data_IF_497642353946
#
_entry.id   IF_497642353946
#
_cell.length_a   1.000
_cell.length_b   1.000
_cell.length_c   1.000
_cell.angle_alpha   90.00
_cell.angle_beta   90.00
_cell.angle_gamma   90.00
#
_symmetry.space_group_name_H-M   'P 1'
#
loop_
_entity.id
_entity.type
_entity.pdbx_description
1 polymer ?
#
# COMPACT_ATOMS: atom_id res chain seq x y z
N UNK A 1 31.84 -15.54 9.55
CA UNK A 1 31.61 -15.15 7.55
C UNK A 1 30.70 -14.19 7.94
N UNK A 2 31.26 -12.75 7.53
CA UNK A 2 30.13 -11.62 7.51
C UNK A 2 29.64 -12.08 6.26
N UNK A 3 28.07 -12.15 6.49
CA UNK A 3 26.80 -12.82 5.38
C UNK A 3 26.79 -12.19 4.36
N UNK A 4 26.92 -12.68 3.23
CA UNK A 4 26.72 -11.97 1.70
C UNK A 4 26.19 -10.11 2.13
N UNK A 5 24.95 -10.27 2.84
CA UNK A 5 24.04 -9.17 3.49
C UNK A 5 25.14 -8.03 3.47
N UNK A 6 26.31 -7.93 4.87
CA UNK A 6 26.90 -7.16 5.36
C UNK A 6 28.26 -6.37 4.52
N UNK A 7 28.73 -7.35 3.31
CA UNK A 7 29.55 -7.03 2.39
C UNK A 7 28.86 -6.27 1.40
N UNK A 8 27.41 -6.61 1.07
CA UNK A 8 26.53 -5.44 0.21
C UNK A 8 26.36 -4.54 1.16
N UNK A 9 26.20 -3.89 2.27
CA UNK A 9 26.36 -2.69 3.07
C UNK A 9 27.06 -2.36 2.69
N UNK A 10 28.30 -2.89 3.71
CA UNK A 10 29.41 -1.97 3.09
C UNK A 10 29.88 -1.37 2.20
N UNK A 11 30.00 -2.16 0.82
CA UNK A 11 30.18 -1.26 -0.33
C UNK A 11 28.80 -0.25 -0.43
N UNK A 12 27.94 -0.74 -0.51
CA UNK A 12 26.97 0.74 -0.90
C UNK A 12 26.99 1.91 0.00
N UNK A 13 27.44 1.61 1.36
CA UNK A 13 27.87 2.81 2.27
C UNK A 13 29.59 3.92 1.64
N UNK A 14 29.83 3.03 0.44
CA UNK A 14 30.93 3.74 0.41
C UNK A 14 31.23 4.84 -0.64
N UNK A 15 29.33 4.87 -1.29
CA UNK A 15 29.05 5.25 -2.92
C UNK A 15 28.94 6.54 -2.20
N UNK A 16 28.84 7.94 -3.54
CA UNK A 16 28.11 9.00 -2.95
C UNK A 16 26.54 9.09 -2.79
N UNK A 17 25.76 10.01 -2.49
CA UNK A 17 24.85 10.13 -1.70
C UNK A 17 23.38 10.03 -2.59
N UNK A 18 23.95 10.19 -4.11
CA UNK A 18 23.02 10.10 -4.94
C UNK A 18 22.99 8.38 -5.67
N UNK A 19 24.02 7.79 -5.51
CA UNK A 19 24.08 6.04 -5.78
C UNK A 19 23.84 5.79 -5.07
N UNK A 20 23.45 5.82 -3.83
CA UNK A 20 23.42 5.21 -2.84
C UNK A 20 21.70 5.11 -2.52
N UNK A 21 20.69 6.23 -3.02
CA UNK A 21 19.53 7.09 -2.76
C UNK A 21 18.86 5.68 -4.15
N UNK A 22 19.54 5.71 -5.25
CA UNK A 22 19.38 4.56 -6.44
C UNK A 22 19.21 3.29 -5.59
N UNK A 23 19.96 2.28 -5.23
CA UNK A 23 20.51 1.54 -4.61
C UNK A 23 19.09 1.38 -4.03
N UNK A 24 18.81 2.20 -3.15
CA UNK A 24 17.66 2.36 -2.28
C UNK A 24 16.47 1.62 -2.55
N UNK A 25 16.19 3.49 -3.63
CA UNK A 25 14.93 2.89 -4.51
C UNK A 25 14.68 1.50 -5.18
N UNK A 26 15.81 1.10 -6.06
CA UNK A 26 15.46 -0.25 -6.61
C UNK A 26 15.66 -1.34 -5.49
N UNK A 27 15.71 -1.62 -4.69
CA UNK A 27 15.97 -2.39 -3.22
C UNK A 27 14.22 -2.13 -2.85
N UNK A 28 14.01 -1.18 -2.62
CA UNK A 28 12.62 -0.82 -2.26
C UNK A 28 11.66 -1.43 -3.27
N UNK A 29 12.16 -0.97 -4.60
CA UNK A 29 10.58 -1.58 -5.47
C UNK A 29 10.77 -2.86 -6.00
N UNK A 30 11.54 -3.77 -5.04
CA UNK A 30 11.80 -5.26 -4.74
C UNK A 30 11.00 -5.69 -3.88
N UNK A 31 10.97 -4.65 -2.75
CA UNK A 31 10.23 -5.30 -1.57
C UNK A 31 8.59 -5.18 -2.17
N UNK A 32 8.28 -5.94 -2.86
CA UNK A 32 6.29 -5.47 -2.84
C UNK A 32 6.08 -4.87 -1.11
N UNK A 33 5.07 -3.62 -1.17
CA UNK A 33 4.98 -3.25 -0.09
C UNK A 33 4.58 -4.62 0.70
N UNK A 34 4.69 -4.66 2.05
CA UNK A 34 3.58 -5.12 2.62
C UNK A 34 2.19 -4.65 2.79
N UNK A 35 2.07 -3.81 1.62
CA UNK A 35 0.39 -4.02 1.85
C UNK A 35 -0.11 -5.36 2.77
N UNK A 36 -0.42 -4.86 3.82
CA UNK A 36 -1.11 -6.04 4.62
C UNK A 36 -2.30 -7.01 3.84
N UNK A 37 -1.63 -7.71 3.51
CA UNK A 37 -2.62 -8.51 2.06
C UNK A 37 -2.47 -9.85 2.58
N UNK A 38 -2.62 -9.95 4.00
CA UNK A 38 -3.79 -10.71 4.90
C UNK A 38 -5.61 -9.92 4.33
N UNK A 39 -5.42 -9.06 3.38
CA UNK A 39 -6.71 -8.28 3.20
C UNK A 39 -7.33 -8.91 1.78
N UNK A 40 -8.41 -10.00 2.74
CA UNK A 40 -9.21 -10.79 2.36
C UNK A 40 -8.79 -11.74 1.22
N UNK A 41 -9.19 -12.87 0.88
CA UNK A 41 -9.16 -13.63 -0.89
C UNK A 41 -10.61 -13.21 -1.05
N UNK A 42 -10.12 -12.78 -2.63
CA UNK A 42 -11.26 -12.77 -3.20
C UNK A 42 -13.04 -13.47 -2.89
N UNK A 43 -12.95 -14.68 -2.54
CA UNK A 43 -14.35 -15.26 -1.78
C UNK A 43 -14.92 -13.63 -0.85
N UNK A 44 -13.67 -13.80 0.26
CA UNK A 44 -13.94 -12.84 1.58
C UNK A 44 -13.94 -11.36 0.77
N UNK A 45 -13.54 -11.20 -0.64
CA UNK A 45 -14.07 -9.70 -0.93
C UNK A 45 -15.31 -9.86 -1.42
N UNK A 46 -15.87 -10.94 -2.16
CA UNK A 46 -17.47 -10.95 -3.06
C UNK A 46 -17.69 -11.29 -2.40
N UNK A 47 -17.82 -11.60 -1.00
CA UNK A 47 -19.24 -11.59 0.11
C UNK A 47 -19.16 -10.60 1.05
N UNK A 48 -18.02 -9.59 1.11
CA UNK A 48 -18.71 -8.22 1.78
C UNK A 48 -18.93 -7.67 0.21
N UNK A 49 -18.52 -7.25 -0.89
CA UNK A 49 -19.52 -6.38 -1.70
C UNK A 49 -20.66 -7.32 -1.84
N UNK A 50 -21.24 -8.38 -1.92
CA UNK A 50 -22.89 -8.98 -1.42
C UNK A 50 -23.66 -8.02 -0.47
N UNK A 51 -22.51 -8.32 0.84
CA UNK A 51 -23.00 -7.61 1.98
C UNK A 51 -23.47 -6.24 2.02
N UNK A 52 -22.49 -5.43 1.31
CA UNK A 52 -22.82 -4.36 1.11
C UNK A 52 -23.62 -3.67 0.14
N UNK A 53 -23.83 -4.41 -0.94
CA UNK A 53 -25.09 -4.04 -1.66
C UNK A 53 -26.57 -4.70 -1.46
N UNK A 54 -26.40 -5.66 -0.68
CA UNK A 54 -27.52 -5.98 -0.27
C UNK A 54 -28.44 -4.64 1.32
N UNK A 55 -27.26 -4.59 1.67
CA UNK A 55 -27.02 -3.47 2.90
C UNK A 55 -28.14 -1.99 1.95
N UNK A 56 -27.07 -1.81 1.15
CA UNK A 56 -27.46 -0.16 0.28
C UNK A 56 -28.88 -0.44 -0.30
N UNK A 57 -29.51 -1.96 -0.79
CA UNK A 57 -30.94 -2.32 -0.94
C UNK A 57 -31.71 -2.05 -0.06
N UNK A 58 -31.55 -2.70 1.01
CA UNK A 58 -32.18 -2.49 2.33
C UNK A 58 -32.32 -0.88 3.06
N UNK A 59 -32.59 0.07 2.17
CA UNK A 59 -32.03 1.08 2.69
C UNK A 59 -30.85 2.30 3.61
N UNK A 60 -29.81 1.03 3.78
CA UNK A 60 -28.63 1.48 4.69
C UNK A 60 -28.29 2.77 4.27
N UNK A 61 -27.72 3.50 5.02
CA UNK A 61 -27.64 5.12 5.16
C UNK A 61 -26.31 5.29 4.49
N UNK A 62 -26.54 6.08 3.13
CA UNK A 62 -25.67 6.34 2.45
C UNK A 62 -24.88 8.11 2.82
N UNK A 63 -23.90 8.08 2.54
CA UNK A 63 -23.24 9.60 1.89
C UNK A 63 -23.76 10.07 0.96
N UNK A 64 -24.08 11.38 0.58
CA UNK A 64 -24.15 12.57 -0.39
C UNK A 64 -22.82 12.41 -0.87
N UNK A 65 -22.76 12.07 -2.58
CA UNK A 65 -21.70 11.55 -3.41
C UNK A 65 -20.33 13.03 -3.20
N UNK A 66 -21.10 14.15 -2.97
CA UNK A 66 -20.42 15.43 -3.04
C UNK A 66 -19.36 15.44 -1.57
N UNK A 67 -20.08 14.60 -0.93
CA UNK A 67 -19.38 14.62 0.90
C UNK A 67 -18.24 13.40 0.95
N UNK A 68 -18.60 12.45 0.23
CA UNK A 68 -17.51 11.42 -0.23
C UNK A 68 -16.50 11.45 -1.03
N UNK A 69 -16.82 12.54 -2.09
CA UNK A 69 -15.80 12.89 -3.11
C UNK A 69 -14.67 13.71 -2.11
N UNK A 70 -15.38 14.62 -1.19
CA UNK A 70 -14.60 15.47 -0.60
C UNK A 70 -13.58 14.84 0.35
N UNK A 71 -13.80 13.87 1.13
CA UNK A 71 -13.02 13.07 1.64
C UNK A 71 -12.41 12.32 1.39
N UNK A 72 -12.56 11.72 0.27
CA UNK A 72 -11.24 11.14 -0.97
C UNK A 72 -10.64 11.52 -1.51
N UNK A 73 -10.91 13.04 -2.14
CA UNK A 73 -9.80 13.60 -2.10
C UNK A 73 -8.77 14.59 -1.06
N UNK A 74 -9.61 14.57 0.67
CA UNK A 74 -8.59 15.26 1.53
C UNK A 74 -7.51 14.03 1.41
N UNK A 75 -7.68 12.51 1.33
CA UNK A 75 -7.07 11.43 2.08
C UNK A 75 -6.03 11.36 0.80
N UNK A 76 -6.19 11.40 -0.16
CA UNK A 76 -5.54 11.45 -1.54
C UNK A 76 -4.40 13.00 -1.59
N UNK A 77 -4.70 13.66 -1.03
CA UNK A 77 -3.87 15.35 -1.17
C UNK A 77 -2.47 15.18 0.46
N UNK A 78 -2.91 14.10 1.33
CA UNK A 78 -2.68 14.49 2.55
C UNK A 78 -1.22 12.97 2.38
N UNK A 79 -1.23 12.65 1.07
CA UNK A 79 0.12 11.43 0.90
C UNK A 79 1.12 12.25 0.00
#
# INVERSE_FOLDING_TARGET
MAGTVDRVLDEALKLPADERARIVAELLATLEPDVASQGRSDEEWIQEIERRARAGMRGAPGVPWTEARKQIRSRLSTR
#
